data_IF_832368367026
#
_entry.id   IF_832368367026
#
_cell.length_a   1.000
_cell.length_b   1.000
_cell.length_c   1.000
_cell.angle_alpha   90.00
_cell.angle_beta   90.00
_cell.angle_gamma   90.00
#
_symmetry.space_group_name_H-M   'P 1'
#
loop_
_entity.id
_entity.type
_entity.pdbx_description
1 polymer ?
#
# COMPACT_ATOMS: atom_id res chain seq x y z
N UNK A 1 13.31 9.95 3.58
CA UNK A 1 14.38 9.09 2.77
C UNK A 1 15.38 9.22 2.11
N UNK A 2 16.07 8.26 2.80
CA UNK A 2 17.68 8.00 2.60
C UNK A 2 18.32 8.13 1.29
N UNK A 3 19.09 8.47 1.10
CA UNK A 3 19.96 8.79 -0.45
C UNK A 3 20.46 7.35 -0.82
N UNK A 4 20.56 6.06 0.39
CA UNK A 4 21.13 4.51 0.21
C UNK A 4 19.21 4.13 -0.39
N UNK A 5 18.42 4.25 0.36
CA UNK A 5 17.54 3.28 -0.16
C UNK A 5 17.11 3.80 -1.58
N UNK A 6 17.25 4.94 -2.11
CA UNK A 6 16.73 5.13 -3.45
C UNK A 6 18.08 4.65 -4.50
N UNK A 7 19.74 4.51 -4.05
CA UNK A 7 20.53 3.59 -4.76
C UNK A 7 20.16 2.54 -4.76
N UNK A 8 19.51 1.72 -3.43
CA UNK A 8 19.31 0.27 -3.46
C UNK A 8 18.03 0.25 -4.40
N UNK A 9 17.19 0.37 -4.45
CA UNK A 9 15.81 0.54 -5.38
C UNK A 9 16.28 0.75 -6.77
N UNK A 10 17.18 1.84 -7.05
CA UNK A 10 17.26 1.82 -8.44
C UNK A 10 18.60 0.77 -8.90
N UNK A 11 19.14 0.12 -8.05
CA UNK A 11 20.01 -0.97 -8.41
C UNK A 11 20.01 -2.26 -8.49
N UNK A 12 18.59 -2.90 -7.82
CA UNK A 12 17.82 -3.90 -8.17
C UNK A 12 17.17 -3.82 -9.00
N UNK A 13 16.53 -2.64 -9.46
CA UNK A 13 15.79 -2.76 -11.06
C UNK A 13 16.61 -2.78 -12.30
N UNK A 14 17.98 -1.97 -12.34
CA UNK A 14 19.16 -1.70 -12.93
C UNK A 14 19.53 -3.17 -13.46
N UNK A 15 19.78 -4.12 -12.49
CA UNK A 15 20.26 -5.58 -12.16
C UNK A 15 19.52 -6.76 -12.73
N UNK A 16 17.97 -6.26 -12.58
CA UNK A 16 17.09 -7.57 -13.19
C UNK A 16 16.63 -6.90 -14.57
N UNK A 17 16.65 -5.90 -14.60
CA UNK A 17 16.23 -4.96 -16.59
C UNK A 17 17.40 -6.19 -17.35
N UNK A 18 18.96 -5.31 -16.63
CA UNK A 18 20.19 -6.10 -17.84
C UNK A 18 19.94 -7.66 -17.33
N UNK A 19 19.26 -8.49 -17.18
CA UNK A 19 19.43 -9.65 -16.72
C UNK A 19 18.44 -10.21 -18.57
N UNK A 20 17.48 -9.52 -17.79
CA UNK A 20 16.22 -9.68 -18.76
C UNK A 20 16.34 -9.62 -20.34
N UNK A 21 16.96 -8.34 -20.46
CA UNK A 21 17.41 -7.64 -21.58
C UNK A 21 18.89 -8.39 -22.56
N UNK A 22 19.65 -8.98 -21.50
CA UNK A 22 20.81 -9.62 -22.00
C UNK A 22 20.61 -10.80 -22.02
N UNK A 23 19.81 -11.67 -21.70
CA UNK A 23 18.86 -12.76 -22.19
C UNK A 23 18.19 -12.81 -23.79
N UNK A 24 17.16 -11.23 -23.81
CA UNK A 24 17.01 -11.54 -25.01
C UNK A 24 17.86 -11.45 -26.47
N UNK A 25 18.56 -10.63 -25.76
CA UNK A 25 19.46 -9.94 -27.01
C UNK A 25 20.32 -11.63 -27.01
N UNK A 26 20.97 -12.05 -26.23
CA UNK A 26 21.61 -13.83 -26.47
C UNK A 26 20.58 -14.46 -27.02
N UNK A 27 18.97 -14.65 -26.79
CA UNK A 27 18.16 -15.90 -27.72
C UNK A 27 18.20 -15.20 -29.29
N UNK A 28 17.91 -13.85 -29.62
CA UNK A 28 18.07 -12.90 -30.45
C UNK A 28 18.89 -13.47 -31.59
N UNK A 29 19.99 -13.29 -30.69
CA UNK A 29 21.41 -13.72 -31.83
C UNK A 29 21.61 -15.22 -31.65
N UNK A 30 21.56 -16.23 -30.86
CA UNK A 30 22.01 -17.31 -30.85
C UNK A 30 20.71 -18.51 -30.66
N UNK A 31 19.31 -17.95 -30.87
CA UNK A 31 18.15 -19.34 -30.51
C UNK A 31 18.31 -19.12 -28.86
N UNK A 32 17.30 -20.31 -28.66
CA UNK A 32 16.89 -20.29 -27.19
C UNK A 32 17.72 -20.74 -26.48
N UNK A 33 17.96 -20.96 -25.23
CA UNK A 33 19.28 -21.32 -24.41
C UNK A 33 18.39 -21.61 -23.07
N UNK A 34 17.89 -22.88 -22.62
CA UNK A 34 16.99 -23.37 -21.22
C UNK A 34 18.26 -23.53 -20.18
N UNK A 35 19.58 -23.46 -20.51
CA UNK A 35 20.36 -23.54 -19.37
C UNK A 35 21.29 -21.93 -19.04
N UNK A 36 20.70 -20.99 -19.56
CA UNK A 36 21.17 -19.51 -19.53
C UNK A 36 20.04 -19.02 -19.18
N UNK A 37 19.02 -19.25 -19.81
CA UNK A 37 17.46 -18.69 -19.20
C UNK A 37 17.02 -18.68 -17.82
N UNK A 38 17.35 -20.41 -17.42
CA UNK A 38 17.27 -20.96 -15.75
C UNK A 38 17.88 -19.91 -15.08
N UNK A 39 19.62 -19.76 -15.46
CA UNK A 39 20.50 -18.68 -14.64
C UNK A 39 19.74 -17.70 -14.55
N UNK A 40 19.20 -17.09 -15.60
CA UNK A 40 18.87 -15.20 -15.68
C UNK A 40 17.95 -15.42 -14.86
N UNK A 41 16.81 -16.42 -15.05
CA UNK A 41 15.37 -16.40 -13.92
C UNK A 41 16.07 -16.58 -12.34
N UNK A 42 16.88 -17.35 -12.16
CA UNK A 42 17.27 -17.33 -10.58
C UNK A 42 18.00 -15.92 -10.16
N UNK A 43 18.64 -15.37 -11.08
CA UNK A 43 19.49 -14.10 -10.63
C UNK A 43 17.97 -13.35 -10.84
N UNK A 44 17.56 -12.94 -11.54
CA UNK A 44 16.55 -11.71 -11.10
C UNK A 44 15.66 -12.13 -10.52
N UNK A 45 14.71 -13.26 -10.50
CA UNK A 45 13.79 -13.28 -9.25
C UNK A 45 14.37 -13.43 -7.72
N UNK A 46 15.70 -13.95 -7.53
CA UNK A 46 16.32 -13.78 -6.12
C UNK A 46 16.84 -12.37 -5.94
N UNK A 47 17.32 -11.27 -6.89
CA UNK A 47 17.32 -9.96 -6.58
C UNK A 47 16.03 -9.49 -6.16
N UNK A 48 15.37 -9.81 -7.32
CA UNK A 48 13.85 -8.79 -6.99
C UNK A 48 13.20 -9.51 -5.26
N UNK A 49 13.05 -10.29 -4.73
CA UNK A 49 12.74 -11.06 -3.70
C UNK A 49 13.42 -10.59 -2.62
N UNK A 50 14.93 -10.61 -2.58
CA UNK A 50 15.84 -9.97 -1.47
C UNK A 50 15.69 -8.81 -1.54
N UNK A 51 16.11 -8.08 -2.56
CA UNK A 51 15.30 -6.90 -2.45
C UNK A 51 13.79 -5.64 -1.57
N UNK A 52 12.71 -7.15 -2.50
CA UNK A 52 11.70 -6.76 -1.67
C UNK A 52 11.70 -7.18 -0.36
N UNK A 53 11.91 -8.10 0.12
CA UNK A 53 12.06 -8.39 1.34
C UNK A 53 12.88 -7.30 2.39
N UNK A 54 13.94 -7.38 1.87
CA UNK A 54 14.73 -6.18 2.44
C UNK A 54 14.30 -4.73 2.96
N UNK A 55 13.31 -4.36 1.82
CA UNK A 55 13.10 -2.96 2.05
C UNK A 55 11.53 -3.28 3.00
N UNK A 56 10.37 -4.27 3.28
CA UNK A 56 10.15 -4.70 3.66
C UNK A 56 10.26 -4.54 5.33
N UNK A 57 11.48 -5.35 5.66
CA UNK A 57 12.51 -5.29 6.66
C UNK A 57 12.68 -4.18 7.51
N UNK A 58 12.98 -3.34 6.86
CA UNK A 58 13.88 -2.22 7.17
C UNK A 58 12.65 -1.12 7.47
N UNK A 59 11.49 -0.91 6.60
CA UNK A 59 10.32 -0.02 6.72
C UNK A 59 9.16 -0.54 8.42
N UNK A 60 9.61 -1.66 8.19
CA UNK A 60 9.16 -2.32 9.90
C UNK A 60 10.37 -2.36 10.76
N UNK A 61 11.64 -1.89 10.77
CA UNK A 61 12.18 -1.87 11.67
C UNK A 61 12.59 -0.40 12.19
N UNK A 62 12.93 0.56 10.79
CA UNK A 62 12.91 1.93 11.21
C UNK A 62 11.20 2.09 12.05
N UNK A 63 10.11 2.08 11.39
CA UNK A 63 9.03 2.21 12.11
C UNK A 63 9.07 2.76 13.71
N UNK A 64 9.82 2.36 14.17
CA UNK A 64 10.19 2.67 15.71
C UNK A 64 10.91 4.15 15.63
N UNK A 65 11.66 4.40 15.78
CA UNK A 65 12.53 5.84 14.92
C UNK A 65 11.08 6.50 14.65
N UNK A 66 10.91 6.40 13.55
CA UNK A 66 9.68 7.24 12.93
C UNK A 66 8.96 7.44 13.86
N UNK A 67 8.00 6.54 13.98
CA UNK A 67 7.26 6.94 15.45
C UNK A 67 7.58 7.59 16.67
N UNK A 68 8.99 7.40 17.09
CA UNK A 68 8.94 8.05 18.19
C UNK A 68 9.60 10.31 17.35
N UNK A 69 9.92 9.98 16.48
CA UNK A 69 10.18 11.32 15.75
C UNK A 69 8.65 11.69 15.05
N UNK A 70 7.85 10.96 14.96
CA UNK A 70 6.36 11.82 14.43
C UNK A 70 5.16 11.71 15.19
N UNK A 71 4.82 10.26 15.45
CA UNK A 71 3.42 10.25 15.82
C UNK A 71 3.63 10.70 17.34
N UNK A 72 4.74 9.77 18.35
CA UNK A 72 4.84 10.08 19.51
C UNK A 72 5.39 11.49 20.23
N UNK A 73 5.41 12.37 19.06
CA UNK A 73 5.80 13.77 19.18
C UNK A 73 4.22 14.51 19.77
N UNK A 74 3.37 13.93 19.22
CA UNK A 74 1.83 14.94 19.15
C UNK A 74 1.04 14.21 20.55
N UNK A 75 0.99 12.75 20.65
CA UNK A 75 0.58 11.59 21.41
C UNK A 75 1.22 11.53 22.32
N UNK A 76 2.38 11.83 23.04
CA UNK A 76 2.90 12.08 24.52
C UNK A 76 3.63 13.11 24.73
N UNK A 77 2.97 14.25 24.26
CA UNK A 77 3.29 15.63 24.49
C UNK A 77 2.25 16.03 24.92
N UNK A 78 2.07 16.59 26.82
CA UNK A 78 0.04 16.49 26.74
C UNK A 78 -0.06 18.20 26.08
N UNK A 79 -0.68 18.37 25.54
CA UNK A 79 -1.17 19.81 24.86
C UNK A 79 -0.94 20.75 26.01
N UNK A 80 -0.75 21.76 25.78
CA UNK A 80 -0.63 22.61 26.59
C UNK A 80 -2.15 23.59 26.84
N UNK A 81 -2.90 24.01 27.99
CA UNK A 81 -3.69 24.96 27.98
C UNK A 81 -3.71 26.19 26.66
N UNK A 82 -2.73 26.95 26.33
CA UNK A 82 -2.73 27.74 25.76
C UNK A 82 -2.41 27.54 24.07
N UNK A 83 -2.48 25.86 23.94
CA UNK A 83 -2.39 25.38 22.47
C UNK A 83 -3.84 24.95 21.73
N UNK A 84 -3.98 25.48 20.48
CA UNK A 84 -5.67 25.32 19.51
C UNK A 84 -5.93 24.51 20.19
N UNK A 85 -7.30 24.61 20.43
CA UNK A 85 -8.56 23.57 20.87
C UNK A 85 -8.49 22.61 19.54
N UNK A 86 -8.28 23.26 18.05
CA UNK A 86 -7.57 22.08 17.10
C UNK A 86 -6.75 21.01 17.17
N UNK A 87 -5.25 21.51 17.56
CA UNK A 87 -4.30 20.70 18.17
C UNK A 87 -4.70 19.64 19.10
N UNK A 88 -5.68 20.00 20.09
CA UNK A 88 -6.29 19.26 21.13
C UNK A 88 -6.62 18.07 20.58
N UNK A 89 -7.60 18.79 19.64
CA UNK A 89 -8.74 17.14 19.01
C UNK A 89 -8.34 16.49 17.90
N UNK A 90 -7.11 16.99 17.56
CA UNK A 90 -6.36 16.28 16.58
C UNK A 90 -5.20 15.17 17.77
N UNK A 91 -4.79 15.78 18.59
CA UNK A 91 -4.05 14.80 19.16
C UNK A 91 -4.36 13.81 20.19
N UNK A 92 -6.14 13.63 20.45
CA UNK A 92 -7.13 13.28 20.71
C UNK A 92 -7.71 12.23 20.08
N UNK A 93 -7.23 12.25 18.88
CA UNK A 93 -8.24 11.53 17.51
C UNK A 93 -7.23 10.60 17.59
N UNK A 94 -5.74 11.40 17.24
CA UNK A 94 -4.23 10.02 17.26
C UNK A 94 -4.60 9.20 18.21
N UNK A 95 -4.56 9.91 19.75
CA UNK A 95 -4.88 8.56 21.19
C UNK A 95 -5.49 7.46 20.60
N UNK A 96 -7.05 8.13 19.90
CA UNK A 96 -7.81 7.12 20.23
C UNK A 96 -7.66 5.71 18.29
N UNK A 97 -7.17 6.50 17.82
CA UNK A 97 -6.70 5.72 16.88
C UNK A 97 -5.35 4.50 16.55
N UNK A 98 -4.65 5.17 17.85
CA UNK A 98 -3.53 4.15 18.58
C UNK A 98 -4.21 3.44 19.70
N UNK A 99 -4.82 3.27 20.59
CA UNK A 99 -5.69 2.90 21.45
C UNK A 99 -6.48 1.46 20.51
N UNK A 100 -7.14 1.76 19.10
CA UNK A 100 -7.99 1.17 18.32
C UNK A 100 -6.78 0.18 17.31
N UNK A 101 -5.61 0.76 16.96
CA UNK A 101 -4.62 -0.12 16.27
C UNK A 101 -4.33 -1.18 17.40
N UNK A 102 -4.14 -0.79 18.89
CA UNK A 102 -3.40 -1.85 19.83
C UNK A 102 -4.52 -2.54 20.20
N UNK A 103 -5.32 -2.66 20.44
CA UNK A 103 -6.96 -3.49 20.33
C UNK A 103 -7.00 -4.67 19.29
N UNK A 104 -6.59 -4.36 18.10
CA UNK A 104 -6.57 -4.84 16.77
C UNK A 104 -5.82 -6.11 17.04
N UNK A 105 -4.20 -5.66 16.60
CA UNK A 105 -2.90 -6.39 16.89
C UNK A 105 -3.34 -8.03 17.22
N UNK A 106 -4.29 -8.16 18.58
CA UNK A 106 -3.69 -9.09 18.76
C UNK A 106 -4.96 -10.45 18.02
N UNK A 107 -6.15 -9.48 17.40
CA UNK A 107 -6.79 -10.16 16.34
C UNK A 107 -6.29 -10.52 14.84
N UNK A 108 -5.06 -10.00 14.92
CA UNK A 108 -4.49 -9.95 13.28
C UNK A 108 -3.66 -10.99 13.58
N UNK A 109 -2.99 -11.47 14.30
CA UNK A 109 -1.81 -12.26 15.06
C UNK A 109 -0.56 -11.04 14.70
N UNK A 110 -0.56 -10.41 15.38
CA UNK A 110 0.87 -9.29 14.88
C UNK A 110 1.08 -8.90 16.75
N UNK A 111 2.35 -8.86 16.76
CA UNK A 111 2.98 -9.35 18.19
C UNK A 111 3.18 -7.06 18.53
N UNK A 112 3.22 -6.76 17.22
CA UNK A 112 3.12 -4.49 17.59
C UNK A 112 3.29 -4.29 16.10
N UNK A 113 2.70 -3.46 16.36
CA UNK A 113 2.40 -2.23 15.12
C UNK A 113 3.23 -1.04 15.78
N UNK A 114 4.13 0.15 14.64
CA UNK A 114 4.20 1.25 14.69
C UNK A 114 3.11 2.01 14.13
N UNK A 115 3.17 2.87 14.59
CA UNK A 115 2.32 4.11 13.54
C UNK A 115 3.09 5.38 13.38
N UNK A 116 3.68 5.97 12.31
CA UNK A 116 3.94 7.72 11.94
C UNK A 116 2.80 8.34 11.42
N UNK A 117 3.51 9.63 11.01
CA UNK A 117 2.88 10.83 10.52
C UNK A 117 3.15 10.97 9.50
N UNK A 118 3.28 11.27 8.33
CA UNK A 118 3.56 12.33 7.44
C UNK A 118 3.11 13.88 7.24
N UNK A 119 4.19 14.78 7.04
CA UNK A 119 3.82 16.45 7.00
C UNK A 119 3.19 16.37 5.82
N UNK A 120 2.76 17.57 5.69
CA UNK A 120 2.12 18.46 4.62
C UNK A 120 3.11 18.76 3.88
N UNK A 121 4.43 18.50 3.75
CA UNK A 121 5.69 19.02 2.80
C UNK A 121 5.60 17.51 2.07
N UNK A 122 5.06 15.99 2.17
CA UNK A 122 5.11 14.96 1.52
C UNK A 122 4.12 13.79 2.14
N UNK A 123 2.91 13.96 1.34
CA UNK A 123 2.10 12.55 2.00
C UNK A 123 1.34 13.23 2.94
N UNK A 124 0.92 14.09 2.72
CA UNK A 124 -0.42 14.88 3.95
C UNK A 124 -1.53 13.83 3.62
N UNK A 125 -2.05 13.05 2.82
CA UNK A 125 -2.82 12.68 2.12
C UNK A 125 -2.47 10.38 2.11
N UNK A 126 -1.28 10.49 2.57
CA UNK A 126 -0.88 8.99 2.59
C UNK A 126 -1.69 8.38 3.39
N UNK A 127 -2.00 6.76 3.08
CA UNK A 127 -2.48 6.16 4.32
C UNK A 127 -0.95 5.02 4.03
N UNK A 128 0.00 4.30 4.10
CA UNK A 128 0.25 2.97 4.10
C UNK A 128 0.48 1.97 4.89
N UNK A 129 0.59 0.72 5.05
CA UNK A 129 0.82 -0.41 5.73
C UNK A 129 1.65 -1.30 5.30
N UNK A 130 2.57 -1.77 6.29
CA UNK A 130 3.76 -3.17 5.82
C UNK A 130 4.17 -3.57 7.03
N UNK A 131 4.18 -4.77 6.98
CA UNK A 131 4.05 -6.16 7.59
C UNK A 131 5.60 -7.04 7.19
N UNK A 132 6.39 -6.89 8.91
CA UNK A 132 7.29 -7.97 8.66
C UNK A 132 7.26 -9.51 9.34
N UNK A 133 7.15 -10.48 9.30
CA UNK A 133 6.87 -11.24 10.48
C UNK A 133 5.07 -11.33 10.99
N UNK A 134 5.44 -10.98 12.58
CA UNK A 134 4.35 -10.36 13.08
C UNK A 134 4.58 -8.77 13.46
N UNK A 135 5.40 -8.41 13.21
CA UNK A 135 5.44 -7.00 13.47
C UNK A 135 4.70 -6.15 11.96
N UNK A 136 4.36 -5.12 12.58
CA UNK A 136 3.72 -3.99 11.50
C UNK A 136 4.07 -2.77 11.48
N UNK A 137 3.65 -1.91 10.36
CA UNK A 137 4.14 -0.27 10.78
C UNK A 137 2.33 -0.04 9.99
N UNK A 138 2.41 1.66 10.33
CA UNK A 138 1.44 1.89 9.53
C UNK A 138 1.86 4.30 9.38
N UNK A 139 1.49 4.39 8.55
CA UNK A 139 1.88 5.56 8.28
C UNK A 139 0.69 6.42 7.48
N UNK A 140 0.05 7.00 8.21
CA UNK A 140 -0.77 7.81 8.20
C UNK A 140 -1.15 9.55 8.22
N UNK A 141 -1.03 10.36 7.04
CA UNK A 141 -0.85 11.87 6.74
C UNK A 141 -1.92 12.52 7.35
N UNK A 142 -1.29 13.75 8.01
CA UNK A 142 -2.16 14.63 8.94
C UNK A 142 -3.45 14.73 8.04
N UNK A 143 -3.44 14.63 7.21
CA UNK A 143 -5.39 14.69 6.68
C UNK A 143 -6.18 14.21 7.24
N UNK A 144 -5.89 12.43 7.50
CA UNK A 144 -6.63 11.99 8.09
C UNK A 144 -7.38 12.66 9.51
N UNK A 145 -6.79 13.53 10.08
CA UNK A 145 -6.85 13.78 11.89
C UNK A 145 -6.78 15.23 11.72
N UNK A 146 -7.19 15.78 10.60
CA UNK A 146 -8.27 17.36 10.22
C UNK A 146 -9.66 17.35 10.79
N UNK A 147 -10.12 18.43 10.75
CA UNK A 147 -11.55 18.41 10.62
C UNK A 147 -12.28 17.38 9.66
N UNK A 148 -11.66 18.56 8.68
CA UNK A 148 -12.48 18.67 7.32
C UNK A 148 -12.45 17.00 6.79
N UNK A 149 -11.57 16.05 6.96
CA UNK A 149 -11.38 14.84 6.80
C UNK A 149 -11.52 13.91 7.88
N UNK A 150 -11.45 13.91 9.42
CA UNK A 150 -11.70 13.01 10.12
C UNK A 150 -12.25 11.67 10.04
N UNK A 151 -13.67 12.32 9.19
CA UNK A 151 -15.11 11.31 9.31
C UNK A 151 -14.30 9.83 8.14
N UNK A 152 -13.60 10.34 7.45
CA UNK A 152 -12.86 9.33 6.96
C UNK A 152 -11.98 8.67 7.48
N UNK A 153 -11.36 8.59 8.14
CA UNK A 153 -10.17 8.01 9.62
C UNK A 153 -10.48 6.59 9.35
N UNK A 154 -12.14 6.38 9.99
CA UNK A 154 -12.09 4.96 10.30
C UNK A 154 -12.36 4.29 9.37
N UNK A 155 -12.20 4.56 7.91
CA UNK A 155 -12.76 3.56 6.74
C UNK A 155 -11.46 3.26 6.08
N UNK A 156 -10.36 4.56 6.51
CA UNK A 156 -8.95 4.66 5.33
C UNK A 156 -8.64 3.48 6.50
N UNK A 157 -8.63 4.02 8.10
CA UNK A 157 -7.68 2.69 8.84
C UNK A 157 -8.00 1.44 8.85
N UNK A 158 -9.36 1.11 8.54
CA UNK A 158 -9.39 -0.34 8.17
C UNK A 158 -9.28 -1.16 7.38
N UNK A 159 -8.41 -0.02 5.78
CA UNK A 159 -8.56 -0.67 4.68
C UNK A 159 -6.72 -0.93 5.14
N UNK A 160 -5.91 0.03 5.97
CA UNK A 160 -4.68 -0.19 5.88
C UNK A 160 -4.39 -1.78 6.97
N UNK A 161 -5.46 -1.51 8.30
CA UNK A 161 -5.44 -2.68 9.11
C UNK A 161 -5.77 -4.07 8.07
N UNK A 162 -6.70 -4.28 7.17
CA UNK A 162 -6.77 -5.34 6.26
C UNK A 162 -5.79 -5.61 5.67
N UNK A 163 -4.75 -4.82 5.30
CA UNK A 163 -3.66 -5.30 4.65
C UNK A 163 -2.73 -5.70 5.59
N UNK A 164 -2.41 -5.27 6.80
CA UNK A 164 -1.23 -5.89 7.89
C UNK A 164 -2.14 -7.21 8.20
N UNK A 165 -3.57 -7.73 8.25
CA UNK A 165 -3.80 -8.52 8.35
C UNK A 165 -3.92 -9.77 7.53
N UNK A 166 -3.65 -9.77 6.58
CA UNK A 166 -3.53 -10.20 5.07
C UNK A 166 -2.43 -10.46 4.97
N UNK A 167 -1.24 -9.81 5.22
CA UNK A 167 -0.23 -10.09 4.88
C UNK A 167 0.18 -9.69 3.54
N UNK A 168 -0.34 -8.56 3.01
CA UNK A 168 -0.53 -8.00 1.00
C UNK A 168 0.76 -7.80 1.20
N UNK A 169 1.57 -7.01 1.84
CA UNK A 169 3.37 -6.70 1.39
C UNK A 169 3.99 -8.10 1.02
N UNK A 170 4.09 -8.77 1.98
CA UNK A 170 5.09 -10.30 2.06
C UNK A 170 4.69 -11.02 1.02
N UNK A 171 2.92 -11.00 0.45
CA UNK A 171 2.31 -11.69 -0.91
C UNK A 171 2.58 -11.04 -1.75
N UNK A 172 2.43 -9.98 -1.92
CA UNK A 172 2.96 -8.77 -3.10
C UNK A 172 4.63 -9.39 -3.59
N UNK A 173 5.48 -9.38 -2.66
CA UNK A 173 6.44 -9.61 -3.09
C UNK A 173 6.97 -10.93 -3.72
N UNK A 174 6.12 -11.65 -3.12
CA UNK A 174 6.44 -13.37 -4.18
C UNK A 174 5.42 -13.22 -5.09
N UNK A 175 4.56 -12.59 -5.65
CA UNK A 175 4.37 -12.36 -6.95
C UNK A 175 4.50 -11.47 -7.72
N UNK A 176 5.54 -10.19 -7.45
CA UNK A 176 6.24 -9.73 -8.31
C UNK A 176 7.36 -10.52 -8.75
N UNK A 177 7.96 -11.22 -8.07
CA UNK A 177 9.32 -12.16 -7.73
C UNK A 177 8.75 -13.24 -9.08
N UNK A 178 7.35 -13.55 -8.66
CA UNK A 178 7.50 -15.05 -9.57
C UNK A 178 7.03 -14.40 -11.28
N UNK A 179 6.74 -13.31 -11.25
CA UNK A 179 6.20 -12.51 -12.42
C UNK A 179 7.26 -11.92 -12.59
N UNK A 180 8.77 -10.84 -12.50
CA UNK A 180 9.85 -10.91 -12.64
C UNK A 180 11.09 -12.74 -13.16
N UNK A 181 10.72 -13.50 -12.41
CA UNK A 181 11.34 -15.27 -12.84
C UNK A 181 10.79 -15.35 -14.14
N UNK A 182 9.24 -15.52 -14.07
CA UNK A 182 8.99 -16.09 -15.81
C UNK A 182 8.73 -15.11 -16.51
N UNK A 183 9.31 -13.72 -16.38
CA UNK A 183 9.52 -13.07 -17.22
C UNK A 183 11.05 -13.42 -18.09
N UNK A 184 11.99 -13.20 -17.17
CA UNK A 184 13.61 -13.73 -17.36
C UNK A 184 13.43 -15.15 -18.08
N UNK A 185 12.64 -15.95 -17.84
CA UNK A 185 12.71 -16.95 -18.42
C UNK A 185 12.30 -17.27 -20.17
N UNK A 186 11.16 -16.39 -19.71
CA UNK A 186 10.03 -15.87 -21.11
C UNK A 186 11.29 -15.38 -22.39
N UNK A 187 12.07 -14.36 -21.76
CA UNK A 187 13.29 -14.07 -22.21
C UNK A 187 14.10 -14.83 -22.70
N UNK A 188 14.59 -15.52 -22.53
CA UNK A 188 15.56 -16.82 -23.00
C UNK A 188 14.81 -18.32 -23.74
N UNK A 189 13.66 -18.09 -23.76
CA UNK A 189 12.98 -19.62 -24.30
C UNK A 189 11.96 -19.10 -25.59
N UNK A 190 11.71 -17.83 -25.30
CA UNK A 190 10.89 -18.06 -26.40
C UNK A 190 11.06 -17.00 -27.64
N UNK A 191 10.41 -16.67 -28.94
CA UNK A 191 11.00 -16.14 -29.41
C UNK A 191 10.20 -14.23 -29.31
N UNK A 192 10.72 -13.12 -29.89
CA UNK A 192 10.45 -11.86 -29.81
C UNK A 192 9.19 -11.35 -29.25
N UNK A 193 7.96 -11.93 -30.18
CA UNK A 193 6.75 -12.00 -30.29
C UNK A 193 6.03 -12.80 -29.17
N UNK A 194 6.39 -13.89 -28.87
CA UNK A 194 5.84 -14.57 -27.84
C UNK A 194 6.51 -13.84 -26.69
N UNK A 195 7.73 -14.00 -26.44
CA UNK A 195 8.26 -12.91 -25.22
C UNK A 195 7.21 -11.42 -24.50
N UNK A 196 7.38 -10.36 -26.11
CA UNK A 196 6.88 -9.43 -25.49
C UNK A 196 4.84 -9.92 -24.78
N UNK A 197 4.39 -10.81 -25.53
CA UNK A 197 2.80 -11.23 -25.22
C UNK A 197 2.78 -11.56 -23.93
N UNK A 198 4.25 -12.62 -23.12
CA UNK A 198 4.33 -12.94 -22.08
C UNK A 198 4.67 -12.26 -21.14
N UNK A 199 5.59 -11.17 -21.42
CA UNK A 199 5.93 -9.88 -20.28
C UNK A 199 4.81 -9.13 -20.60
N UNK A 200 3.78 -8.78 -21.03
CA UNK A 200 2.74 -7.92 -21.00
C UNK A 200 1.57 -8.58 -20.09
N UNK A 201 1.22 -9.67 -20.53
CA UNK A 201 0.90 -11.55 -19.13
C UNK A 201 0.80 -10.90 -18.01
N UNK A 202 2.30 -11.15 -17.72
CA UNK A 202 2.86 -11.27 -16.11
C UNK A 202 2.39 -9.99 -15.89
N UNK A 203 2.83 -8.77 -16.50
CA UNK A 203 2.40 -6.85 -15.54
C UNK A 203 1.13 -7.12 -15.78
N UNK A 204 0.12 -7.64 -16.71
CA UNK A 204 -1.45 -7.18 -16.66
C UNK A 204 -1.64 -8.21 -15.33
N UNK A 205 -1.16 -9.48 -15.19
CA UNK A 205 -1.71 -10.24 -14.08
C UNK A 205 -1.06 -9.50 -12.54
N UNK A 206 0.39 -9.11 -12.49
CA UNK A 206 0.57 -8.20 -11.41
C UNK A 206 -0.51 -7.13 -10.92
N UNK A 207 -0.40 -6.47 -12.15
CA UNK A 207 -1.78 -5.11 -12.04
C UNK A 207 -2.94 -5.82 -11.48
N UNK A 208 -3.33 -6.24 -12.03
CA UNK A 208 -4.88 -7.33 -11.37
C UNK A 208 -5.21 -7.81 -9.92
N UNK A 209 -3.69 -9.03 -9.94
CA UNK A 209 -3.54 -8.85 -8.32
C UNK A 209 -3.40 -7.82 -7.48
N UNK A 210 -2.46 -6.50 -7.56
CA UNK A 210 -2.68 -5.62 -6.80
C UNK A 210 -4.50 -4.71 -6.40
N UNK A 211 -4.46 -4.72 -8.11
CA UNK A 211 -6.23 -4.16 -8.13
C UNK A 211 -7.54 -5.36 -6.87
N UNK A 212 -7.14 -6.50 -7.24
CA UNK A 212 -8.08 -7.64 -6.42
C UNK A 212 -7.25 -7.09 -4.86
N UNK A 213 -6.64 -6.71 -4.94
CA UNK A 213 -5.80 -6.74 -2.81
C UNK A 213 -6.71 -5.28 -2.43
N UNK A 214 -6.44 -4.72 -2.50
CA UNK A 214 -6.65 -3.22 -3.47
C UNK A 214 -8.68 -3.42 -2.03
N UNK A 215 -8.91 -3.87 -3.44
CA UNK A 215 -10.69 -4.26 -3.50
C UNK A 215 -11.14 -5.12 -2.14
N UNK A 216 -10.41 -5.89 -2.13
CA UNK A 216 -10.22 -6.85 -0.91
C UNK A 216 -10.11 -6.20 0.61
N UNK A 217 -9.16 -5.14 0.75
CA UNK A 217 -8.87 -4.49 1.38
C UNK A 217 -10.44 -3.43 1.78
N UNK A 218 -10.53 -2.77 1.19
CA UNK A 218 -12.24 -1.81 0.83
C UNK A 218 -13.19 -2.93 0.98
N UNK A 219 -13.44 -3.68 1.03
CA UNK A 219 -14.52 -5.03 1.18
C UNK A 219 -14.45 -5.10 2.80
N UNK A 220 -12.90 -5.31 3.36
CA UNK A 220 -13.08 -5.29 4.52
C UNK A 220 -13.34 -4.15 5.69
N UNK A 221 -13.29 -3.61 4.74
CA UNK A 221 -13.19 -1.47 5.43
C UNK A 221 -15.05 -1.40 5.73
N UNK A 222 -15.76 -2.23 4.14
CA UNK A 222 -16.92 -2.21 4.53
C UNK A 222 -17.49 -2.85 4.96
N UNK A 223 -17.53 -3.86 5.75
CA UNK A 223 -17.93 -4.58 6.37
C UNK A 223 -17.50 -3.84 8.03
N UNK A 224 -16.11 -3.65 8.69
CA UNK A 224 -15.74 -2.57 9.74
C UNK A 224 -16.89 -1.39 9.97
N UNK A 225 -16.97 -0.41 8.64
CA UNK A 225 -17.32 0.70 8.52
C UNK A 225 -18.95 1.29 8.41
N UNK A 226 -19.03 0.43 7.21
CA UNK A 226 -20.13 0.44 6.70
C UNK A 226 -19.76 0.82 4.96
N UNK A 227 -20.78 0.75 4.36
CA UNK A 227 -20.88 1.00 2.33
C UNK A 227 -20.70 2.45 2.60
N UNK A 228 -21.80 3.52 2.51
CA UNK A 228 -21.38 4.46 2.95
C UNK A 228 -20.19 4.94 3.51
N UNK A 229 -19.84 4.96 4.29
CA UNK A 229 -18.57 5.54 5.00
C UNK A 229 -16.99 5.54 4.36
N UNK A 230 -16.92 4.29 3.32
CA UNK A 230 -16.08 3.50 2.70
C UNK A 230 -16.27 4.51 1.33
N UNK A 231 -17.43 4.51 0.68
CA UNK A 231 -17.80 4.99 -0.70
C UNK A 231 -17.40 6.40 -0.85
N UNK A 232 -18.24 7.31 0.42
CA UNK A 232 -17.74 8.60 0.80
C UNK A 232 -16.20 9.02 0.47
N UNK A 233 -15.40 8.64 1.09
CA UNK A 233 -14.07 8.31 0.95
C UNK A 233 -13.89 8.04 -0.08
N UNK A 234 -13.96 6.94 -1.23
CA UNK A 234 -13.79 7.37 -2.52
C UNK A 234 -14.19 8.58 -3.34
N UNK A 235 -15.43 8.72 -2.91
CA UNK A 235 -16.06 9.37 -3.42
C UNK A 235 -14.90 11.37 -3.45
N UNK A 236 -14.69 11.94 -2.06
CA UNK A 236 -14.07 12.45 -2.12
C UNK A 236 -12.64 12.22 -2.62
N UNK A 237 -11.86 11.99 -2.75
CA UNK A 237 -10.37 11.57 -3.45
C UNK A 237 -11.30 11.13 -4.59
N UNK A 238 -12.11 11.18 -5.46
CA UNK A 238 -12.41 11.34 -6.88
C UNK A 238 -12.75 13.04 -7.04
N UNK A 239 -13.07 13.93 -6.26
CA UNK A 239 -13.27 15.02 -6.72
C UNK A 239 -11.93 15.96 -6.39
N UNK A 240 -11.26 15.16 -5.56
CA UNK A 240 -9.70 16.13 -5.14
C UNK A 240 -8.79 15.77 -6.67
N UNK A 241 -8.72 14.39 -7.58
CA UNK A 241 -8.31 14.11 -8.42
C UNK A 241 -8.67 14.95 -9.49
N UNK A 242 -9.85 15.16 -9.72
CA UNK A 242 -10.34 16.13 -10.74
C UNK A 242 -10.15 17.68 -10.18
N UNK A 243 -9.56 18.11 -9.22
CA UNK A 243 -9.56 19.11 -8.92
C UNK A 243 -8.00 19.85 -9.42
N UNK A 244 -7.12 18.47 -10.22
CA UNK A 244 -5.72 18.74 -10.66
C UNK A 244 -5.63 18.83 -11.83
N UNK A 245 -4.91 19.84 -12.31
CA UNK A 245 -4.43 19.54 -13.41
C UNK A 245 -4.48 18.56 -14.56
N UNK A 246 -5.29 18.63 -15.86
CA UNK A 246 -5.38 17.43 -16.51
C UNK A 246 -3.84 16.51 -16.71
N UNK A 247 -2.81 17.17 -17.19
CA UNK A 247 -1.68 16.52 -17.32
C UNK A 247 -0.80 15.82 -16.07
N UNK A 248 -1.28 16.19 -14.60
CA UNK A 248 -1.19 15.62 -13.48
C UNK A 248 -2.06 14.66 -13.12
N UNK A 249 -3.23 14.21 -14.11
CA UNK A 249 -4.68 13.60 -13.51
C UNK A 249 -3.92 12.21 -14.49
N UNK A 250 -3.36 12.49 -15.71
CA UNK A 250 -3.43 11.81 -16.21
C UNK A 250 -2.10 10.87 -16.55
N UNK A 251 -0.79 11.47 -15.99
CA UNK A 251 0.34 10.97 -14.93
C UNK A 251 -0.33 10.48 -13.60
N UNK A 252 -0.91 10.95 -12.81
CA UNK A 252 -1.10 10.29 -11.41
C UNK A 252 -1.82 9.33 -11.66
N UNK A 253 -2.93 9.18 -12.67
CA UNK A 253 -3.68 7.72 -13.31
C UNK A 253 -2.68 6.93 -13.79
N UNK A 254 -1.99 7.24 -14.38
CA UNK A 254 -1.25 6.07 -15.30
C UNK A 254 0.03 5.29 -14.41
N UNK A 255 0.42 6.24 -13.43
CA UNK A 255 1.34 5.45 -12.39
C UNK A 255 0.59 4.59 -11.50
N UNK A 256 -0.67 5.39 -10.75
CA UNK A 256 -1.72 4.87 -10.39
C UNK A 256 -2.22 4.00 -10.59
N UNK A 257 -2.51 3.15 -11.63
CA UNK A 257 -3.19 1.94 -12.20
C UNK A 257 -2.47 0.95 -11.88
N UNK A 258 -1.15 0.90 -11.57
CA UNK A 258 0.14 -0.07 -11.49
C UNK A 258 -0.40 -0.79 -10.07
N UNK A 259 -1.00 -0.09 -9.22
CA UNK A 259 -0.77 -0.78 -8.12
C UNK A 259 -2.09 -0.25 -7.48
N UNK A 260 -3.03 0.33 -8.15
CA UNK A 260 -4.36 0.75 -7.29
C UNK A 260 -5.48 0.55 -8.38
N UNK A 261 -6.71 -0.02 -7.91
CA UNK A 261 -7.78 -0.19 -9.50
C UNK A 261 -8.32 1.61 -9.77
N UNK A 262 -8.94 1.90 -10.28
CA UNK A 262 -9.53 2.88 -10.78
C UNK A 262 -10.62 3.29 -9.63
N UNK A 263 -10.45 4.72 -9.19
CA UNK A 263 -11.47 4.91 -8.09
C UNK A 263 -12.75 4.83 -8.14
N UNK A 264 -12.90 5.20 -9.49
CA UNK A 264 -14.97 4.81 -9.36
C UNK A 264 -14.98 3.08 -9.41
N UNK A 265 -14.12 2.22 -9.59
CA UNK A 265 -14.37 1.16 -9.81
C UNK A 265 -14.45 0.23 -8.01
N UNK A 266 -13.48 1.08 -7.10
CA UNK A 266 -13.69 1.19 -5.85
C UNK A 266 -14.45 1.62 -5.06
N UNK A 267 -15.80 2.76 -5.47
CA UNK A 267 -17.10 2.78 -5.24
C UNK A 267 -18.09 2.27 -5.47
N UNK A 268 -17.79 1.97 -6.57
CA UNK A 268 -18.91 0.76 -7.17
C UNK A 268 -18.65 -0.89 -6.23
N UNK A 269 -17.07 -1.09 -6.15
CA UNK A 269 -16.98 -2.28 -5.35
C UNK A 269 -17.99 -2.21 -3.55
N UNK A 270 -17.20 -0.72 -3.07
CA UNK A 270 -18.03 -0.50 -2.08
C UNK A 270 -19.34 -0.12 -1.89
N UNK A 271 -20.41 0.33 -2.94
CA UNK A 271 -21.71 0.16 -2.90
C UNK A 271 -22.25 -0.70 -3.15
N UNK A 272 -21.30 -2.20 -3.68
CA UNK A 272 -22.64 -3.25 -3.91
C UNK A 272 -21.98 -4.28 -3.26
N UNK A 273 -20.89 -4.02 -2.06
CA UNK A 273 -20.78 -4.95 -1.34
C UNK A 273 -21.70 -5.79 -0.59
N UNK A 274 -21.66 -7.06 -0.62
CA UNK A 274 -22.72 -7.91 -0.01
C UNK A 274 -22.28 -7.46 1.98
N UNK A 275 -23.29 -7.44 2.54
CA UNK A 275 -22.82 -6.89 4.34
C UNK A 275 -24.51 -8.29 4.67
N UNK A 276 -23.69 -8.84 5.29
CA UNK A 276 -24.76 -9.86 6.08
C UNK A 276 -25.84 -9.27 7.17
N UNK A 277 -27.42 -9.62 7.11
CA UNK A 277 -28.10 -8.72 7.90
C UNK A 277 -27.84 -9.37 9.05
N UNK A 278 -27.16 -9.84 9.99
CA UNK A 278 -26.75 -9.23 11.17
C UNK A 278 -25.75 -8.46 11.58
N UNK A 279 -24.94 -7.77 10.75
CA UNK A 279 -23.99 -6.61 11.02
C UNK A 279 -25.20 -5.03 10.74
N UNK A 280 -25.78 -5.43 12.19
CA UNK A 280 -26.28 -4.00 12.80
C UNK A 280 -25.17 -3.41 12.20
N UNK A 281 -25.21 -1.56 12.21
CA UNK A 281 -25.04 -0.69 11.84
C UNK A 281 -23.79 -0.71 13.30
N UNK A 282 -22.97 -1.45 14.20
CA UNK A 282 -22.36 -0.59 15.41
C UNK A 282 -21.44 0.40 14.80
N UNK A 283 -21.65 1.98 15.64
CA UNK A 283 -21.11 2.71 15.09
C UNK A 283 -19.37 2.26 15.65
N UNK A 284 -19.00 2.32 14.32
CA UNK A 284 -17.52 2.27 14.31
C UNK A 284 -16.51 3.08 15.46
N UNK A 285 -15.76 2.58 16.28
CA UNK A 285 -14.89 3.11 17.51
C UNK A 285 -14.15 4.54 17.67
N UNK A 286 -13.78 5.12 16.38
CA UNK A 286 -13.52 6.03 15.98
C UNK A 286 -14.37 7.06 15.22
N UNK A 287 -15.66 6.67 15.00
CA UNK A 287 -16.42 7.93 14.44
C UNK A 287 -16.85 8.66 15.30
N UNK A 288 -16.98 10.03 15.63
CA UNK A 288 -17.17 11.07 16.31
C UNK A 288 -19.04 10.88 16.65
N UNK A 289 -19.34 10.38 18.24
CA UNK A 289 -20.70 11.05 17.95
C UNK A 289 -21.40 12.21 17.07
N UNK A 290 -22.11 12.17 16.21
CA UNK A 290 -22.82 13.35 15.41
C UNK A 290 -22.82 14.19 16.94
N UNK A 291 -22.54 15.76 16.08
CA UNK A 291 -22.69 16.61 16.90
C UNK A 291 -24.70 17.18 17.34
N UNK A 292 -25.03 16.53 18.10
CA UNK A 292 -26.41 16.75 18.13
C UNK A 292 -26.88 18.55 18.36
#
# INVERSE_FOLDING_TARGET
MAIGETLGRHGSHITVAAAIAGQGIVTLLRGPDPVFALYAALIAGSVWAWHGRATQRASVIDGSMVQALTWDIHVKRRPAPSESELYREMTARMELTGRHVRASIGSHGLERVTMATSSELGGYSDARSTRYRARGHLWLGMRWFSPKHTCHLPAVLEHELAHLARRDTGKRVVVETAAVTATALAAGLLPTGSFALAALSAWLLTTLYHWWVEVACDLRAVRACGRQAVAELWRADLVLDRSRPLAFRIWGTLRALRTHPPLRLRVFCAVHTPLPASLAPTAHPLRAPAAG
#
